data_IF_964573934246
#
_entry.id   IF_964573934246
#
_cell.length_a   1.000
_cell.length_b   1.000
_cell.length_c   1.000
_cell.angle_alpha   90.00
_cell.angle_beta   90.00
_cell.angle_gamma   90.00
#
_symmetry.space_group_name_H-M   'P 1'
#
loop_
_entity.id
_entity.type
_entity.pdbx_description
1 polymer ?
#
# COMPACT_ATOMS: atom_id res chain seq x y z
N UNK A 1 10.52 -5.60 -10.64
CA UNK A 1 9.78 -3.97 -10.28
C UNK A 1 10.55 -3.22 -11.33
N UNK A 2 10.00 -2.30 -12.49
CA UNK A 2 10.88 -1.20 -12.90
C UNK A 2 11.29 0.09 -12.78
N UNK A 3 12.70 0.35 -12.25
CA UNK A 3 13.26 1.69 -11.88
C UNK A 3 13.06 2.42 -12.99
N UNK A 4 12.63 3.81 -12.17
CA UNK A 4 12.29 4.98 -13.30
C UNK A 4 13.83 5.32 -13.48
N UNK A 5 14.10 5.45 -14.86
CA UNK A 5 15.25 6.05 -15.53
C UNK A 5 15.61 7.41 -14.39
N UNK A 6 16.74 7.79 -14.86
CA UNK A 6 17.62 8.89 -14.22
C UNK A 6 17.06 10.46 -14.20
N UNK A 7 16.85 10.58 -13.11
CA UNK A 7 16.71 12.35 -13.66
C UNK A 7 17.56 12.96 -14.45
N UNK A 8 18.74 12.77 -14.52
CA UNK A 8 19.33 13.27 -15.36
C UNK A 8 19.60 13.21 -16.47
N UNK A 9 19.34 11.91 -16.69
CA UNK A 9 18.96 11.16 -17.82
C UNK A 9 17.55 11.63 -19.06
N UNK A 10 16.83 12.48 -18.01
CA UNK A 10 15.46 13.11 -18.53
C UNK A 10 15.84 14.55 -18.83
N UNK A 11 16.38 15.14 -17.88
CA UNK A 11 16.50 16.66 -17.91
C UNK A 11 17.36 16.52 -19.30
N UNK A 12 18.75 16.09 -19.45
CA UNK A 12 19.57 16.07 -20.63
C UNK A 12 19.00 15.97 -22.13
N UNK A 13 18.29 14.54 -22.12
CA UNK A 13 17.45 14.31 -22.77
C UNK A 13 16.03 15.51 -23.36
N UNK A 14 15.97 16.12 -22.44
CA UNK A 14 14.94 17.41 -22.93
C UNK A 14 15.67 18.67 -23.45
N UNK A 15 16.42 18.57 -22.82
CA UNK A 15 17.42 20.36 -23.21
C UNK A 15 17.59 19.48 -24.38
N UNK A 16 18.03 18.73 -25.25
CA UNK A 16 18.23 18.42 -26.48
C UNK A 16 17.13 18.25 -27.33
N UNK A 17 16.07 18.27 -26.55
CA UNK A 17 14.83 18.65 -27.35
C UNK A 17 14.60 20.15 -27.75
N UNK A 18 15.01 21.03 -26.85
CA UNK A 18 14.72 22.15 -26.48
C UNK A 18 15.75 22.63 -27.97
N UNK A 19 16.87 22.44 -27.87
CA UNK A 19 17.78 22.90 -28.49
C UNK A 19 17.77 22.54 -30.31
N UNK A 20 16.88 22.05 -30.21
CA UNK A 20 16.05 21.73 -31.99
C UNK A 20 16.01 20.65 -32.41
N UNK A 21 16.44 19.31 -31.29
CA UNK A 21 16.38 18.13 -31.70
C UNK A 21 15.20 17.49 -31.49
N UNK A 22 14.47 16.14 -33.35
CA UNK A 22 13.44 16.11 -32.50
C UNK A 22 13.39 14.77 -31.76
N UNK A 23 12.37 14.41 -30.85
CA UNK A 23 11.85 13.38 -29.57
C UNK A 23 12.94 11.88 -30.45
N UNK A 24 12.90 11.63 -31.23
CA UNK A 24 13.65 10.64 -32.28
C UNK A 24 14.97 10.43 -31.95
N UNK A 25 15.80 11.53 -32.59
CA UNK A 25 17.14 11.65 -32.76
C UNK A 25 17.71 11.77 -31.39
N UNK A 26 17.02 12.71 -30.29
CA UNK A 26 17.47 12.86 -28.84
C UNK A 26 17.06 10.95 -28.04
N UNK A 27 16.14 10.41 -28.67
CA UNK A 27 16.34 9.10 -28.31
C UNK A 27 17.52 8.25 -28.84
N UNK A 28 17.89 8.42 -29.45
CA UNK A 28 18.66 7.74 -30.40
C UNK A 28 19.95 8.31 -29.76
N UNK A 29 20.27 9.82 -29.63
CA UNK A 29 21.49 10.01 -28.76
C UNK A 29 21.99 9.51 -27.38
N UNK A 30 20.29 9.46 -26.66
CA UNK A 30 20.49 8.88 -25.07
C UNK A 30 20.53 7.70 -24.92
N UNK A 31 20.15 6.80 -25.94
CA UNK A 31 20.17 5.20 -25.49
C UNK A 31 18.72 4.85 -25.17
N UNK A 32 17.97 5.96 -25.71
CA UNK A 32 16.37 5.31 -24.76
C UNK A 32 15.22 5.27 -26.14
N UNK A 33 13.83 4.97 -25.48
CA UNK A 33 13.22 4.13 -26.44
C UNK A 33 12.38 5.65 -27.09
N UNK A 34 11.95 5.74 -28.40
CA UNK A 34 11.28 6.58 -29.05
C UNK A 34 10.17 7.22 -28.04
N UNK A 35 9.35 5.85 -27.77
CA UNK A 35 8.33 6.50 -26.96
C UNK A 35 7.98 7.10 -25.68
N UNK A 36 9.31 6.70 -24.82
CA UNK A 36 9.71 6.89 -23.49
C UNK A 36 10.32 8.53 -23.47
N UNK A 37 11.04 9.05 -24.54
CA UNK A 37 11.38 10.33 -25.05
C UNK A 37 9.76 11.67 -25.29
N UNK A 38 8.88 10.88 -26.26
CA UNK A 38 8.09 11.23 -26.49
C UNK A 38 6.78 11.74 -25.35
N UNK A 39 7.20 10.87 -23.90
CA UNK A 39 6.17 11.06 -22.86
C UNK A 39 6.79 11.57 -21.90
N UNK A 40 8.26 11.79 -22.02
CA UNK A 40 8.69 13.08 -21.21
C UNK A 40 8.56 14.33 -21.80
N UNK A 41 8.53 14.84 -22.98
CA UNK A 41 8.14 15.66 -24.03
C UNK A 41 6.63 16.56 -23.95
N UNK A 42 5.73 15.40 -23.59
CA UNK A 42 4.47 15.75 -23.59
C UNK A 42 4.06 16.36 -22.11
N UNK A 43 4.67 15.51 -21.36
CA UNK A 43 4.68 15.60 -19.20
C UNK A 43 4.86 16.80 -19.12
N UNK A 44 6.53 17.57 -19.57
CA UNK A 44 7.18 18.78 -19.75
C UNK A 44 6.20 19.74 -20.45
N UNK A 45 5.82 19.14 -21.40
CA UNK A 45 4.49 20.48 -22.28
C UNK A 45 3.29 20.67 -21.42
N UNK A 46 2.51 19.58 -20.72
CA UNK A 46 1.74 19.76 -20.13
C UNK A 46 1.88 19.99 -18.86
N UNK A 47 2.69 19.75 -17.88
CA UNK A 47 2.50 20.04 -16.59
C UNK A 47 3.72 20.98 -16.34
N UNK A 48 5.12 21.35 -16.97
CA UNK A 48 6.23 21.93 -17.11
C UNK A 48 7.09 20.99 -15.77
N UNK A 49 7.15 19.77 -15.47
CA UNK A 49 7.36 18.67 -14.96
C UNK A 49 7.92 17.68 -15.85
N UNK A 50 9.03 16.70 -15.42
CA UNK A 50 9.16 15.97 -16.39
C UNK A 50 9.99 14.46 -15.03
N UNK A 51 9.77 14.82 -13.64
CA UNK A 51 9.62 13.89 -12.37
C UNK A 51 8.84 12.65 -12.64
N UNK A 52 9.34 11.24 -12.40
CA UNK A 52 8.47 10.42 -12.20
C UNK A 52 7.66 10.22 -11.45
N UNK A 53 6.39 9.99 -11.88
CA UNK A 53 5.28 9.71 -10.99
C UNK A 53 5.66 8.77 -9.65
N UNK A 54 4.82 8.86 -8.34
CA UNK A 54 5.25 7.73 -7.13
C UNK A 54 5.01 6.72 -7.61
N UNK A 55 5.96 5.97 -7.70
CA UNK A 55 5.74 4.16 -7.90
C UNK A 55 5.18 3.31 -6.92
N UNK A 56 3.80 2.85 -7.28
CA UNK A 56 3.07 2.23 -6.24
C UNK A 56 2.49 3.25 -5.22
N UNK A 57 1.42 2.40 -4.08
CA UNK A 57 1.31 3.08 -2.99
C UNK A 57 0.25 1.98 -2.73
N UNK A 58 -0.03 2.52 -1.05
CA UNK A 58 -1.52 1.97 -0.53
C UNK A 58 -2.78 2.30 -0.79
N UNK A 59 -3.08 2.13 -2.27
CA UNK A 59 -4.13 2.41 -2.41
C UNK A 59 -5.85 2.00 -1.87
N UNK A 60 -5.57 1.09 -1.35
CA UNK A 60 -6.26 0.53 -0.45
C UNK A 60 -6.43 1.13 0.85
N UNK A 61 -5.55 1.64 1.75
CA UNK A 61 -5.55 2.07 2.77
C UNK A 61 -6.19 3.89 2.71
N UNK A 62 -5.72 4.24 1.28
CA UNK A 62 -5.75 5.54 0.90
C UNK A 62 -7.53 5.70 0.58
N UNK A 63 -8.19 4.66 -0.01
CA UNK A 63 -10.19 4.28 -0.15
C UNK A 63 -10.44 4.21 1.25
N UNK A 64 -10.07 3.20 2.12
CA UNK A 64 -9.99 3.15 3.67
C UNK A 64 -10.40 4.68 4.09
N UNK A 65 -8.90 5.44 4.16
CA UNK A 65 -8.95 6.86 4.86
C UNK A 65 -10.24 7.93 4.29
N UNK A 66 -10.53 7.60 3.12
CA UNK A 66 -11.41 8.67 2.33
C UNK A 66 -12.99 8.32 2.90
N UNK A 67 -12.96 7.14 3.47
CA UNK A 67 -14.61 6.66 3.76
C UNK A 67 -14.19 6.94 5.63
N UNK A 68 -13.21 7.45 6.09
CA UNK A 68 -12.89 7.19 7.17
C UNK A 68 -13.55 7.50 8.39
N UNK A 69 -14.07 8.75 8.08
CA UNK A 69 -15.57 9.67 8.94
C UNK A 69 -16.54 8.34 8.93
N UNK A 70 -17.11 7.68 8.12
CA UNK A 70 -18.34 6.62 8.55
C UNK A 70 -18.22 5.46 9.32
N UNK A 71 -16.35 4.82 8.90
CA UNK A 71 -15.94 4.14 10.13
C UNK A 71 -16.08 4.80 11.15
N UNK A 72 -15.68 5.87 11.83
CA UNK A 72 -15.55 6.11 12.99
C UNK A 72 -17.13 6.80 13.89
N UNK A 73 -17.67 6.84 12.94
CA UNK A 73 -19.85 7.42 13.29
C UNK A 73 -19.69 6.19 13.56
N UNK A 74 -19.59 5.12 13.19
CA UNK A 74 -20.44 3.27 13.03
C UNK A 74 -19.29 3.17 14.63
N UNK A 75 -18.07 3.13 14.85
CA UNK A 75 -17.80 3.00 16.47
C UNK A 75 -17.92 3.74 17.30
N UNK A 76 -18.06 4.85 17.32
CA UNK A 76 -18.85 6.22 18.47
C UNK A 76 -20.08 5.22 18.88
N UNK A 77 -20.96 5.30 17.80
CA UNK A 77 -22.47 4.78 17.97
C UNK A 77 -22.39 3.66 18.52
N UNK A 78 -21.33 2.42 18.51
CA UNK A 78 -21.21 1.27 19.31
C UNK A 78 -19.91 0.81 19.63
N UNK A 79 -19.67 1.31 21.07
CA UNK A 79 -18.16 1.34 21.68
C UNK A 79 -17.71 -0.01 21.90
N UNK A 80 -18.64 -1.17 21.67
CA UNK A 80 -18.19 -2.63 21.81
C UNK A 80 -18.29 -3.34 20.92
N UNK A 81 -18.49 -2.99 19.24
CA UNK A 81 -18.17 -3.57 18.57
C UNK A 81 -17.11 -4.08 17.97
N UNK A 82 -17.25 -5.70 17.76
CA UNK A 82 -16.33 -6.38 17.07
C UNK A 82 -15.52 -5.72 15.85
N UNK A 83 -14.50 -6.49 15.39
CA UNK A 83 -14.20 -5.54 13.84
C UNK A 83 -14.62 -6.40 12.71
N UNK A 84 -15.82 -7.60 12.79
CA UNK A 84 -16.23 -8.33 11.89
C UNK A 84 -17.88 -7.86 11.99
N UNK A 85 -18.19 -7.40 12.73
CA UNK A 85 -19.44 -6.59 13.19
C UNK A 85 -19.44 -5.44 12.64
N UNK A 86 -18.19 -4.72 12.58
CA UNK A 86 -17.91 -3.05 11.94
C UNK A 86 -18.24 -3.50 10.41
N UNK A 87 -17.51 -4.81 10.26
CA UNK A 87 -17.22 -5.44 8.69
C UNK A 87 -18.84 -5.49 8.22
N UNK A 88 -19.18 -5.88 8.53
CA UNK A 88 -20.84 -6.61 8.51
C UNK A 88 -21.47 -4.88 8.51
N UNK A 89 -21.77 -4.16 9.69
CA UNK A 89 -22.19 -2.89 9.44
C UNK A 89 -22.23 -2.08 8.11
N UNK A 90 -20.29 -1.93 7.58
CA UNK A 90 -19.92 -1.23 6.78
C UNK A 90 -20.32 -1.46 5.26
N UNK A 91 -20.39 -3.24 4.84
CA UNK A 91 -21.09 -3.58 3.71
C UNK A 91 -22.43 -3.38 3.74
N UNK A 92 -23.19 -3.11 4.76
CA UNK A 92 -24.69 -2.04 4.17
C UNK A 92 -24.78 -1.13 3.84
N UNK A 93 -23.29 -0.12 4.28
CA UNK A 93 -23.61 1.19 3.62
C UNK A 93 -22.69 1.54 2.36
N UNK A 94 -22.38 -0.15 1.63
CA UNK A 94 -21.73 -0.27 0.65
C UNK A 94 -20.05 0.10 0.53
N UNK A 95 -19.69 -0.35 1.91
CA UNK A 95 -18.18 -0.02 1.53
C UNK A 95 -17.41 -1.88 2.33
N UNK A 96 -17.21 -2.50 1.40
CA UNK A 96 -16.26 -3.99 1.42
C UNK A 96 -14.95 -3.47 1.90
N UNK A 97 -14.54 -3.85 2.73
CA UNK A 97 -13.63 -3.62 3.90
C UNK A 97 -12.77 -4.98 4.16
N UNK A 98 -11.58 -5.15 4.01
CA UNK A 98 -11.36 -6.15 4.84
C UNK A 98 -10.48 -5.97 6.42
N UNK A 99 -10.73 -7.07 7.45
CA UNK A 99 -10.50 -7.02 8.87
C UNK A 99 -9.39 -6.56 8.79
N UNK A 100 -8.42 -7.29 7.70
CA UNK A 100 -7.02 -6.60 8.44
C UNK A 100 -6.72 -5.20 7.78
N UNK A 101 -7.79 -4.27 7.02
CA UNK A 101 -7.67 -3.24 6.36
C UNK A 101 -8.24 -2.40 7.51
N UNK A 102 -9.08 -2.23 8.40
CA UNK A 102 -9.81 -2.14 9.47
C UNK A 102 -8.73 -1.72 10.51
N UNK A 103 -8.21 -3.05 10.69
CA UNK A 103 -7.45 -3.35 12.14
C UNK A 103 -6.06 -2.59 11.46
N UNK A 104 -5.38 -2.01 10.43
CA UNK A 104 -4.70 -1.41 10.08
C UNK A 104 -4.82 0.02 9.78
N UNK A 105 -6.12 0.14 9.75
CA UNK A 105 -6.67 1.97 9.92
C UNK A 105 -6.94 1.85 11.33
N UNK A 106 -7.60 1.25 12.18
CA UNK A 106 -6.88 1.65 13.73
C UNK A 106 -5.89 1.82 14.74
N UNK A 107 -4.92 0.99 13.20
CA UNK A 107 -3.49 0.73 14.51
C UNK A 107 -3.14 2.50 13.66
N UNK A 108 -2.92 2.53 12.45
CA UNK A 108 -2.25 4.16 12.16
C UNK A 108 -3.07 5.12 12.78
N UNK A 109 -4.23 4.95 13.36
CA UNK A 109 -4.84 6.06 14.23
C UNK A 109 -4.77 6.20 15.94
N UNK A 110 -3.88 5.09 16.31
CA UNK A 110 -3.22 4.68 18.06
C UNK A 110 -4.62 4.26 18.53
N UNK A 111 -5.95 3.97 18.11
CA UNK A 111 -6.55 3.46 18.55
C UNK A 111 -6.71 1.74 18.46
N UNK A 112 -5.70 0.91 19.70
CA UNK A 112 -5.17 -0.08 19.73
C UNK A 112 -6.62 -0.27 20.97
N UNK A 113 -7.64 -1.34 21.12
CA UNK A 113 -8.26 -1.77 22.21
C UNK A 113 -7.43 -2.22 22.78
N UNK A 114 -7.08 -1.81 24.28
CA UNK A 114 -6.01 -2.62 25.19
C UNK A 114 -6.75 -3.82 25.70
N UNK A 115 -5.36 -4.84 25.24
CA UNK A 115 -6.07 -6.35 25.63
C UNK A 115 -5.64 -6.27 27.16
N UNK A 116 -6.53 -6.89 27.65
CA UNK A 116 -6.51 -7.15 29.37
C UNK A 116 -6.10 -8.88 28.90
N UNK A 117 -5.04 -9.07 28.99
CA UNK A 117 -4.69 -10.38 29.21
C UNK A 117 -4.99 -10.83 30.80
N UNK A 118 -6.58 -10.92 30.90
CA UNK A 118 -7.06 -12.72 32.15
C UNK A 118 -6.73 -13.71 31.17
N UNK A 119 -6.25 -14.61 31.35
CA UNK A 119 -5.79 -15.75 32.17
C UNK A 119 -6.65 -16.55 30.41
N UNK A 120 -6.14 -17.75 30.56
CA UNK A 120 -5.69 -19.38 30.42
C UNK A 120 -4.71 -19.57 29.38
N UNK A 121 -3.45 -19.96 29.93
CA UNK A 121 -2.62 -21.28 28.63
C UNK A 121 -3.30 -22.60 29.10
N UNK A 122 -4.15 -23.23 28.37
CA UNK A 122 -4.40 -24.44 28.06
C UNK A 122 -3.42 -24.90 28.31
N UNK A 123 -2.65 -25.91 29.51
CA UNK A 123 -1.69 -27.09 29.38
C UNK A 123 -1.51 -27.95 29.13
N UNK A 124 -1.31 -28.21 27.46
CA UNK A 124 -1.24 -29.35 27.08
C UNK A 124 -0.96 -30.44 27.23
N UNK A 125 -2.05 -31.37 27.91
CA UNK A 125 -2.06 -32.71 28.09
C UNK A 125 -0.88 -33.41 27.94
N UNK A 126 -0.58 -34.13 29.19
CA UNK A 126 0.81 -34.55 29.15
C UNK A 126 -0.10 -35.82 28.25
N UNK A 127 0.73 -36.60 27.40
CA UNK A 127 0.48 -37.90 26.53
C UNK A 127 1.35 -38.77 27.36
N UNK A 128 1.22 -39.81 27.62
CA UNK A 128 1.98 -40.90 29.08
C UNK A 128 2.73 -41.57 27.82
N UNK A 129 4.03 -41.59 28.12
CA UNK A 129 5.20 -42.17 27.78
C UNK A 129 4.74 -43.68 27.49
N UNK A 130 5.37 -44.41 26.48
CA UNK A 130 5.25 -45.45 25.75
C UNK A 130 6.72 -45.59 24.52
N UNK A 131 7.50 -46.33 24.40
CA UNK A 131 8.20 -47.40 25.54
C UNK A 131 9.70 -47.11 24.80
N UNK A 132 11.14 -47.17 25.86
CA UNK A 132 12.20 -48.63 25.36
C UNK A 132 12.83 -48.95 26.16
N UNK A 133 13.08 -50.28 26.93
CA UNK A 133 13.92 -50.60 26.98
C UNK A 133 15.26 -50.52 27.94
N UNK A 134 15.36 -51.55 28.57
CA UNK A 134 16.32 -52.37 28.73
C UNK A 134 17.15 -51.77 30.30
N UNK A 135 17.17 -52.76 31.00
CA UNK A 135 18.46 -53.98 31.46
C UNK A 135 18.62 -53.84 33.08
N UNK A 136 18.47 -55.03 33.39
CA UNK A 136 18.59 -55.94 35.06
C UNK A 136 18.30 -54.71 35.96
#
# INVERSE_FOLDING_TARGET
MGQPLSMDLRSRLLAAIDGGLSCRAAAARFGVAPSTAIRWQAQWRETGDYSPKPHGGDMRSRMIETRGQDILALWEGRKDITLEELRVGLAEIGLSVSVAGLHRFFVRRGMTRKKDCSCNRAEPARRPESTARLVR
#
